data_IF_429272463360
#
_entry.id   IF_429272463360
#
_cell.length_a   1.000
_cell.length_b   1.000
_cell.length_c   1.000
_cell.angle_alpha   90.00
_cell.angle_beta   90.00
_cell.angle_gamma   90.00
#
_symmetry.space_group_name_H-M   'P 1'
#
loop_
_entity.id
_entity.type
_entity.pdbx_description
1 polymer ?
#
# COMPACT_ATOMS: atom_id res chain seq x y z
N UNK A 1 -25.47 18.29 5.38
CA UNK A 1 -25.58 16.78 4.45
C UNK A 1 -26.20 15.81 5.42
N UNK A 2 -26.80 15.04 4.86
CA UNK A 2 -27.50 14.02 5.48
C UNK A 2 -26.56 12.62 5.63
N UNK A 3 -26.28 12.44 7.23
CA UNK A 3 -25.06 10.75 7.08
C UNK A 3 -25.91 9.72 6.75
N UNK A 4 -25.88 9.08 5.63
CA UNK A 4 -26.49 7.88 5.16
C UNK A 4 -26.55 6.78 6.10
N UNK A 5 -26.70 6.55 7.09
CA UNK A 5 -27.31 5.32 7.76
C UNK A 5 -27.35 3.94 7.52
N UNK A 6 -26.33 3.20 7.33
CA UNK A 6 -26.69 1.53 7.21
C UNK A 6 -27.99 0.98 7.69
N UNK A 7 -28.39 0.44 6.32
CA UNK A 7 -29.69 -0.38 6.17
C UNK A 7 -29.56 -1.84 7.25
N UNK A 8 -30.58 -2.13 7.14
CA UNK A 8 -30.38 -3.56 8.62
C UNK A 8 -29.89 -4.54 7.38
N UNK A 9 -30.38 -4.60 6.49
CA UNK A 9 -29.66 -5.75 5.49
C UNK A 9 -28.20 -5.72 5.50
N UNK A 10 -28.28 -4.57 4.91
CA UNK A 10 -26.23 -4.33 4.58
C UNK A 10 -25.76 -4.24 6.32
N UNK A 11 -26.32 -3.98 6.98
CA UNK A 11 -26.05 -4.97 8.48
C UNK A 11 -25.68 -5.99 8.78
N UNK A 12 -26.55 -6.85 8.40
CA UNK A 12 -26.87 -8.14 8.11
C UNK A 12 -25.39 -8.85 7.24
N UNK A 13 -25.33 -8.40 5.82
CA UNK A 13 -24.35 -8.64 5.00
C UNK A 13 -23.16 -8.43 5.23
N UNK A 14 -22.42 -7.34 6.01
CA UNK A 14 -21.61 -7.36 6.58
C UNK A 14 -21.23 -7.39 8.02
N UNK A 15 -21.66 -7.88 8.92
CA UNK A 15 -21.18 -8.38 10.09
C UNK A 15 -21.60 -9.99 10.68
N UNK A 16 -22.77 -10.34 9.43
CA UNK A 16 -23.46 -11.76 9.86
C UNK A 16 -22.33 -12.62 8.66
N UNK A 17 -22.59 -13.96 9.25
CA UNK A 17 -22.52 -15.26 8.16
C UNK A 17 -23.54 -16.36 8.72
N UNK A 18 -24.34 -16.83 8.12
CA UNK A 18 -25.38 -18.23 8.22
C UNK A 18 -24.59 -19.45 8.17
N UNK A 19 -24.59 -20.01 9.41
CA UNK A 19 -23.99 -20.88 9.68
C UNK A 19 -24.56 -22.71 9.50
N UNK A 20 -26.26 -22.68 10.04
CA UNK A 20 -26.92 -23.70 9.76
C UNK A 20 -28.60 -22.83 9.91
N UNK A 21 -29.30 -23.95 9.59
CA UNK A 21 -30.48 -23.92 10.13
C UNK A 21 -30.66 -24.88 11.36
N UNK A 22 -31.57 -24.04 12.38
CA UNK A 22 -31.63 -24.93 13.67
C UNK A 22 -32.65 -25.99 13.76
N UNK A 23 -32.69 -26.82 14.20
CA UNK A 23 -33.93 -28.10 14.30
C UNK A 23 -35.05 -27.22 14.69
N UNK A 24 -36.64 -27.75 14.22
CA UNK A 24 -37.39 -26.92 14.32
C UNK A 24 -38.21 -27.53 15.45
N UNK A 25 -37.99 -26.67 16.41
CA UNK A 25 -39.05 -26.82 17.93
C UNK A 25 -40.38 -26.52 17.82
N UNK A 26 -41.06 -27.57 17.81
CA UNK A 26 -42.71 -27.34 17.96
C UNK A 26 -42.96 -26.37 18.96
N UNK A 27 -43.75 -25.85 18.30
CA UNK A 27 -44.88 -24.74 19.40
C UNK A 27 -45.94 -25.25 19.62
N UNK A 28 -46.66 -24.72 20.30
CA UNK A 28 -48.03 -24.99 21.15
C UNK A 28 -49.06 -25.21 19.72
N UNK A 29 -48.84 -24.34 19.04
CA UNK A 29 -50.01 -23.77 17.99
C UNK A 29 -50.02 -24.73 16.87
N UNK A 30 -49.20 -25.80 16.58
CA UNK A 30 -48.75 -26.97 15.68
C UNK A 30 -47.70 -26.53 14.23
N UNK A 31 -47.36 -25.23 14.08
CA UNK A 31 -46.44 -24.84 13.02
C UNK A 31 -45.09 -25.02 13.69
N UNK A 32 -44.03 -25.34 12.47
CA UNK A 32 -42.90 -26.15 12.54
C UNK A 32 -42.15 -24.54 12.30
N UNK A 33 -41.78 -24.06 13.14
CA UNK A 33 -40.61 -22.89 13.34
C UNK A 33 -39.19 -23.11 12.86
N UNK A 34 -38.84 -22.71 11.76
CA UNK A 34 -37.67 -23.19 11.47
C UNK A 34 -36.77 -22.22 11.59
N UNK A 35 -35.90 -21.75 12.91
CA UNK A 35 -35.15 -20.71 12.65
C UNK A 35 -33.40 -20.83 12.19
N UNK A 36 -33.19 -19.94 12.01
CA UNK A 36 -31.57 -19.39 11.30
C UNK A 36 -30.68 -19.08 12.05
N UNK A 37 -29.70 -19.59 12.18
CA UNK A 37 -28.29 -19.64 13.17
C UNK A 37 -27.65 -18.53 12.28
N UNK A 38 -27.41 -17.58 12.54
CA UNK A 38 -26.12 -16.75 12.30
C UNK A 38 -25.23 -16.52 13.30
N UNK A 39 -23.61 -16.72 12.66
CA UNK A 39 -22.46 -16.22 13.51
C UNK A 39 -22.36 -14.88 13.43
N UNK A 40 -21.79 -13.71 14.70
CA UNK A 40 -21.52 -12.62 14.30
C UNK A 40 -19.97 -12.42 14.01
N UNK A 41 -19.22 -11.37 13.70
CA UNK A 41 -18.12 -11.44 13.38
C UNK A 41 -17.45 -11.28 14.44
N UNK A 42 -17.63 -11.33 15.77
CA UNK A 42 -17.40 -11.36 17.39
C UNK A 42 -17.47 -12.54 17.78
N UNK A 43 -17.82 -13.56 16.94
CA UNK A 43 -17.59 -14.91 17.25
C UNK A 43 -19.15 -15.72 17.71
N UNK A 44 -20.42 -15.06 18.44
CA UNK A 44 -21.30 -14.79 18.99
C UNK A 44 -22.06 -15.41 18.06
N UNK A 45 -22.97 -16.46 18.12
CA UNK A 45 -24.07 -16.94 17.26
C UNK A 45 -25.12 -16.71 17.85
N UNK A 46 -26.62 -16.44 16.95
CA UNK A 46 -28.17 -15.90 17.24
C UNK A 46 -28.82 -16.98 16.33
N UNK A 47 -29.81 -17.64 17.19
CA UNK A 47 -30.84 -17.74 16.57
C UNK A 47 -31.64 -16.92 16.01
N UNK A 48 -32.37 -16.24 14.55
CA UNK A 48 -33.21 -15.53 13.98
C UNK A 48 -34.28 -16.36 13.47
N UNK A 49 -35.44 -16.54 13.88
CA UNK A 49 -36.85 -16.55 13.05
C UNK A 49 -36.99 -15.33 11.69
N UNK A 50 -37.10 -15.91 10.52
CA UNK A 50 -36.77 -14.97 9.58
C UNK A 50 -38.07 -14.27 9.26
N UNK A 51 -39.12 -14.73 9.60
CA UNK A 51 -40.42 -14.22 9.79
C UNK A 51 -40.66 -13.21 10.12
N UNK A 52 -39.66 -12.80 11.29
CA UNK A 52 -39.57 -11.47 12.09
C UNK A 52 -38.25 -10.72 11.85
N UNK A 53 -37.87 -10.54 10.69
CA UNK A 53 -37.19 -9.76 10.08
C UNK A 53 -35.43 -10.25 10.68
N UNK A 54 -34.61 -8.73 10.81
CA UNK A 54 -33.55 -9.15 11.47
C UNK A 54 -33.30 -8.02 12.70
N UNK A 55 -34.20 -7.68 13.27
CA UNK A 55 -34.18 -6.77 14.17
C UNK A 55 -33.36 -6.93 15.58
N UNK A 56 -33.55 -8.22 16.19
CA UNK A 56 -32.55 -8.54 16.97
C UNK A 56 -31.14 -8.46 16.52
N UNK A 57 -30.92 -8.59 15.61
CA UNK A 57 -29.42 -9.16 15.09
C UNK A 57 -28.43 -7.65 14.76
N UNK A 58 -29.31 -6.96 13.94
CA UNK A 58 -29.37 -5.53 13.68
C UNK A 58 -28.72 -4.62 15.01
N UNK A 59 -29.89 -4.62 16.04
CA UNK A 59 -29.69 -3.84 17.41
C UNK A 59 -28.45 -4.56 18.23
N UNK A 60 -28.06 -5.89 17.89
CA UNK A 60 -26.69 -6.46 18.68
C UNK A 60 -25.76 -5.68 18.19
N UNK A 61 -25.50 -5.43 16.39
CA UNK A 61 -24.57 -4.88 15.86
C UNK A 61 -24.74 -2.90 16.57
N UNK A 62 -25.47 -3.04 16.33
CA UNK A 62 -25.51 -1.27 16.86
C UNK A 62 -25.88 -0.73 18.28
N UNK A 63 -25.77 -1.89 18.87
CA UNK A 63 -25.17 -1.55 20.53
C UNK A 63 -23.51 -2.49 20.91
N UNK A 64 -23.36 -3.41 20.02
CA UNK A 64 -22.24 -3.57 20.70
C UNK A 64 -21.17 -3.88 20.30
N UNK A 65 -21.35 -3.10 18.80
CA UNK A 65 -20.23 -3.28 17.56
C UNK A 65 -20.65 -1.89 16.93
N UNK A 66 -20.79 -0.32 17.46
CA UNK A 66 -21.23 1.02 17.08
C UNK A 66 -19.72 1.59 16.35
N UNK A 67 -18.75 0.70 16.81
CA UNK A 67 -17.21 1.25 16.46
C UNK A 67 -17.16 0.61 15.22
N UNK A 68 -17.44 -0.70 15.00
CA UNK A 68 -17.60 -1.28 13.28
C UNK A 68 -18.44 -0.51 12.55
N UNK A 69 -19.93 -0.23 12.46
CA UNK A 69 -20.34 0.64 11.72
C UNK A 69 -20.25 2.35 11.31
N UNK A 70 -19.61 2.55 12.76
CA UNK A 70 -19.13 3.79 12.67
C UNK A 70 -17.41 3.52 11.25
N UNK A 71 -16.80 2.54 11.43
CA UNK A 71 -15.49 2.16 11.15
C UNK A 71 -16.13 1.81 8.85
N UNK A 72 -16.75 1.31 8.94
CA UNK A 72 -17.79 1.05 7.86
C UNK A 72 -18.31 2.62 7.04
N UNK A 73 -18.76 3.31 7.64
CA UNK A 73 -18.88 4.52 7.79
C UNK A 73 -18.24 5.17 7.15
N UNK A 74 -16.96 5.08 7.83
CA UNK A 74 -15.83 5.52 7.29
C UNK A 74 -14.60 5.27 6.01
N UNK A 75 -14.89 4.15 6.04
CA UNK A 75 -14.36 3.46 4.72
C UNK A 75 -15.12 3.98 3.24
N UNK A 76 -16.08 4.99 3.43
CA UNK A 76 -16.45 4.93 2.30
C UNK A 76 -15.78 6.80 2.13
N UNK A 77 -14.56 7.15 2.93
CA UNK A 77 -13.50 7.90 2.65
C UNK A 77 -12.53 7.25 2.82
N UNK A 78 -10.78 7.47 2.47
CA UNK A 78 -9.43 6.62 2.54
C UNK A 78 -9.23 6.87 3.58
N UNK A 79 -8.24 5.11 4.19
CA UNK A 79 -8.44 4.41 5.01
C UNK A 79 -7.34 5.47 6.55
N UNK A 80 -7.39 5.34 7.33
CA UNK A 80 -6.22 6.07 8.25
C UNK A 80 -5.46 4.46 8.59
N UNK A 81 -4.71 4.42 8.95
CA UNK A 81 -2.93 3.52 9.37
C UNK A 81 -3.56 3.01 10.57
N UNK A 82 -3.66 1.52 11.33
CA UNK A 82 -3.85 0.70 12.14
C UNK A 82 -2.48 0.87 12.96
N UNK A 83 -2.53 1.53 14.55
CA UNK A 83 -1.73 1.78 15.38
C UNK A 83 -0.99 0.78 15.48
N UNK A 84 0.44 0.36 15.94
CA UNK A 84 1.19 -0.71 16.38
C UNK A 84 1.43 -0.31 17.68
N UNK A 85 0.73 -0.55 18.70
CA UNK A 85 1.31 -0.23 20.29
C UNK A 85 1.91 -1.84 20.65
N UNK A 86 2.98 -1.20 21.55
CA UNK A 86 3.58 -1.71 22.47
C UNK A 86 4.26 -2.08 23.87
N UNK A 87 3.92 -1.76 24.87
CA UNK A 87 4.29 -1.78 25.93
C UNK A 87 5.05 -3.26 26.68
N UNK A 88 6.53 -2.72 27.12
CA UNK A 88 7.42 -3.43 27.84
C UNK A 88 8.01 -2.67 28.72
N UNK A 89 7.87 -2.89 29.87
CA UNK A 89 8.36 -2.61 31.22
C UNK A 89 10.27 -2.41 31.14
N UNK A 90 10.67 -1.73 32.11
CA UNK A 90 12.15 -1.53 32.09
C UNK A 90 12.39 -3.04 32.69
N UNK A 91 14.14 -3.13 33.27
CA UNK A 91 14.63 -2.95 34.07
C UNK A 91 15.88 -1.21 33.91
N UNK A 92 16.46 -0.87 35.22
CA UNK A 92 17.31 -0.29 35.41
C UNK A 92 19.11 -0.73 35.08
N UNK A 93 19.87 -0.10 34.64
CA UNK A 93 21.29 0.40 35.70
C UNK A 93 21.98 1.13 35.20
N UNK A 94 22.39 2.45 34.93
CA UNK A 94 24.03 2.95 34.72
C UNK A 94 24.96 2.61 35.88
N UNK A 95 26.11 2.65 34.81
CA UNK A 95 27.29 2.77 36.56
C UNK A 95 28.73 3.21 35.40
N UNK A 96 29.50 4.24 35.73
CA UNK A 96 30.32 4.50 35.04
C UNK A 96 31.94 4.20 35.53
N UNK A 97 32.57 4.31 34.51
CA UNK A 97 34.08 3.76 34.32
C UNK A 97 34.49 3.88 32.96
N UNK A 98 35.71 4.95 32.75
CA UNK A 98 36.62 5.73 33.13
C UNK A 98 38.13 4.92 32.91
N UNK A 99 38.28 4.80 32.04
CA UNK A 99 39.79 5.05 31.87
C UNK A 99 40.20 6.24 30.30
N UNK A 100 41.35 7.22 30.31
CA UNK A 100 42.28 7.12 31.39
C UNK A 100 43.60 7.20 30.39
N UNK A 101 44.23 8.06 30.60
CA UNK A 101 46.24 8.55 30.32
C UNK A 101 46.05 8.51 28.87
N UNK A 102 46.59 9.42 28.10
CA UNK A 102 48.05 10.40 28.38
C UNK A 102 48.56 10.68 27.00
N UNK A 103 49.12 11.58 26.46
CA UNK A 103 50.57 12.50 27.53
C UNK A 103 51.12 12.17 27.97
N UNK A 104 52.52 12.79 27.13
CA UNK A 104 52.71 13.67 25.99
C UNK A 104 54.10 13.32 25.20
N UNK A 105 55.28 14.20 24.50
CA UNK A 105 55.29 15.45 24.19
C UNK A 105 55.38 16.08 22.84
N UNK A 106 55.64 17.06 22.22
CA UNK A 106 56.49 17.94 21.08
C UNK A 106 57.87 17.17 20.10
N UNK A 107 57.18 17.80 19.11
CA UNK A 107 58.15 18.21 17.97
C UNK A 107 58.01 18.87 16.51
N UNK A 108 57.93 20.21 16.40
CA UNK A 108 57.98 21.28 15.71
C UNK A 108 58.47 20.77 14.19
N UNK A 109 57.26 21.27 13.92
CA UNK A 109 57.66 22.67 12.77
C UNK A 109 56.90 23.74 12.31
N UNK A 110 57.07 24.71 11.69
CA UNK A 110 55.85 25.57 10.67
C UNK A 110 55.08 25.03 9.93
N UNK A 111 54.31 25.87 9.17
CA UNK A 111 53.70 27.12 8.92
C UNK A 111 52.33 27.61 9.00
N UNK A 112 52.26 29.27 8.81
CA UNK A 112 50.87 30.16 9.17
C UNK A 112 49.60 29.96 8.22
N UNK A 113 48.59 29.85 8.59
CA UNK A 113 47.68 31.03 8.60
C UNK A 113 46.36 30.76 9.16
N UNK A 114 45.92 31.77 9.82
CA UNK A 114 44.99 32.09 10.44
C UNK A 114 43.82 32.29 9.72
N UNK A 115 42.24 32.04 9.67
CA UNK A 115 41.64 32.42 11.22
C UNK A 115 40.91 33.44 11.42
N UNK A 116 39.87 33.41 12.22
CA UNK A 116 38.59 33.34 11.99
C UNK A 116 37.62 34.24 12.61
N UNK A 117 36.13 33.86 12.18
CA UNK A 117 35.35 34.54 13.26
C UNK A 117 34.75 35.41 13.65
N UNK A 118 33.51 35.95 13.44
CA UNK A 118 32.56 36.22 13.92
C UNK A 118 32.61 38.04 15.07
N UNK A 119 31.30 38.20 14.83
CA UNK A 119 30.17 38.84 15.76
C UNK A 119 30.95 39.26 17.01
N UNK A 120 30.05 40.95 17.95
CA UNK A 120 29.66 40.93 18.68
C UNK A 120 28.69 42.20 18.84
N UNK A 121 27.44 42.52 19.55
CA UNK A 121 26.50 43.07 19.46
C UNK A 121 26.81 44.03 20.69
N UNK A 122 27.02 45.16 20.85
CA UNK A 122 26.34 46.12 21.86
C UNK A 122 25.45 47.42 21.72
N UNK A 123 24.21 47.82 21.83
CA UNK A 123 24.03 48.85 21.91
C UNK A 123 24.37 49.78 22.79
N UNK A 124 23.86 51.26 22.24
CA UNK A 124 23.28 52.37 23.47
C UNK A 124 23.40 53.54 23.36
N UNK A 125 22.00 54.21 23.02
CA UNK A 125 21.50 55.92 23.29
C UNK A 125 22.66 56.90 22.27
N UNK A 126 22.12 57.54 21.89
CA UNK A 126 22.20 58.39 20.70
C UNK A 126 21.60 59.60 20.34
N UNK A 127 21.01 60.50 20.65
CA UNK A 127 20.12 61.76 20.41
C UNK A 127 19.08 61.96 19.02
N UNK A 128 18.40 62.28 18.98
CA UNK A 128 17.50 63.79 18.02
C UNK A 128 18.47 64.65 17.61
N UNK A 129 18.20 65.41 16.71
CA UNK A 129 17.44 65.27 15.98
C UNK A 129 17.44 66.05 14.32
N UNK A 130 15.98 66.21 13.51
CA UNK A 130 15.73 67.23 12.39
C UNK A 130 16.85 67.80 11.29
N UNK A 131 16.41 67.39 9.77
CA UNK A 131 15.71 67.71 9.43
C UNK A 131 15.61 67.82 8.28
N UNK A 132 14.53 67.69 7.41
CA UNK A 132 13.86 68.05 6.15
C UNK A 132 14.19 67.56 5.22
N UNK A 133 13.61 66.22 4.35
CA UNK A 133 13.48 66.18 3.06
C UNK A 133 12.43 65.14 2.71
N UNK A 134 11.20 65.83 2.40
CA UNK A 134 10.33 65.18 1.56
C UNK A 134 10.52 64.59 -0.02
N UNK A 135 10.84 63.38 -0.11
CA UNK A 135 10.66 62.73 -1.34
C UNK A 135 9.19 61.56 -1.33
N UNK A 136 8.09 61.59 -2.21
CA UNK A 136 6.71 60.81 -2.52
C UNK A 136 7.40 59.92 -3.27
N UNK A 137 7.93 58.90 -2.75
CA UNK A 137 7.89 57.85 -3.27
C UNK A 137 6.31 57.24 -2.87
N UNK A 138 5.97 57.18 -3.84
CA UNK A 138 4.35 56.22 -4.03
C UNK A 138 5.35 54.91 -3.74
N UNK A 139 5.07 54.23 -3.13
CA UNK A 139 4.49 52.81 -2.56
C UNK A 139 3.58 52.22 -3.24
N UNK A 140 3.87 51.64 -4.31
CA UNK A 140 2.73 50.57 -4.83
C UNK A 140 2.72 49.49 -4.08
N UNK A 141 2.25 49.49 -2.72
CA UNK A 141 1.82 47.88 -2.58
C UNK A 141 1.35 47.40 -3.19
N UNK A 142 2.39 46.65 -4.30
CA UNK A 142 1.66 45.44 -5.12
C UNK A 142 1.87 43.94 -4.65
N UNK A 143 0.44 44.18 -3.42
CA UNK A 143 -0.31 43.44 -2.26
C UNK A 143 -0.12 41.90 -3.70
N UNK A 144 1.41 41.65 -4.46
CA UNK A 144 1.33 39.82 -4.70
C UNK A 144 0.98 38.98 -3.63
N UNK A 145 -0.27 39.07 -3.48
CA UNK A 145 -1.32 37.60 -3.11
C UNK A 145 -0.70 36.63 -4.18
N UNK A 146 0.41 35.64 -3.72
CA UNK A 146 0.67 34.83 -4.15
C UNK A 146 0.11 33.78 -4.15
N UNK A 147 -1.00 34.31 -4.59
CA UNK A 147 -2.10 32.65 -4.76
C UNK A 147 -1.63 31.36 -4.67
N UNK A 148 -1.90 30.76 -3.58
CA UNK A 148 -1.15 29.19 -3.07
C UNK A 148 -0.99 28.52 -4.32
N UNK A 149 -0.21 27.91 -4.87
CA UNK A 149 -0.83 27.03 -6.38
C UNK A 149 -0.53 25.87 -5.87
N UNK A 150 -1.33 24.47 -6.70
CA UNK A 150 -0.40 23.51 -6.22
C UNK A 150 0.81 22.94 -6.74
N UNK A 151 1.34 22.59 -6.09
CA UNK A 151 3.02 21.64 -6.83
C UNK A 151 2.18 21.19 -8.14
N UNK A 152 4.08 21.35 -9.26
CA UNK A 152 3.56 20.88 -10.50
C UNK A 152 4.69 19.17 -10.68
N UNK A 153 5.21 19.32 -9.56
CA UNK A 153 6.09 18.20 -10.01
C UNK A 153 5.81 16.67 -9.40
N UNK A 154 4.63 16.63 -8.51
CA UNK A 154 3.85 15.50 -8.46
C UNK A 154 4.12 14.28 -9.43
N UNK A 155 3.85 12.97 -8.95
CA UNK A 155 3.72 11.98 -10.13
C UNK A 155 2.59 11.88 -10.70
N UNK A 156 2.59 11.11 -11.56
CA UNK A 156 1.45 10.76 -12.60
C UNK A 156 0.84 9.67 -11.86
N UNK A 157 -0.35 9.36 -12.39
CA UNK A 157 -0.75 8.26 -11.77
C UNK A 157 -0.62 6.83 -12.41
N UNK A 158 0.11 6.93 -13.71
CA UNK A 158 0.58 5.80 -14.38
C UNK A 158 2.54 5.54 -13.69
N UNK A 159 2.80 6.55 -13.56
CA UNK A 159 4.18 6.49 -13.24
C UNK A 159 4.26 6.20 -11.49
N UNK A 160 2.95 6.66 -10.75
CA UNK A 160 2.65 6.19 -9.52
C UNK A 160 2.41 4.59 -9.54
N UNK A 161 1.55 3.95 -10.12
CA UNK A 161 1.04 2.85 -9.65
C UNK A 161 2.13 1.73 -10.58
N UNK A 162 2.80 2.55 -11.31
CA UNK A 162 4.23 1.97 -11.98
C UNK A 162 5.52 1.73 -11.15
N UNK A 163 5.38 2.75 -10.41
CA UNK A 163 6.67 2.77 -9.51
C UNK A 163 6.03 2.01 -7.97
N UNK A 164 4.94 1.77 -7.73
CA UNK A 164 4.25 0.82 -6.77
C UNK A 164 4.54 -1.17 -7.01
N UNK A 165 4.39 -0.82 -8.71
CA UNK A 165 5.26 -2.22 -9.13
C UNK A 165 6.14 -2.46 -8.85
N UNK A 166 7.10 -1.29 -9.29
CA UNK A 166 8.56 -1.79 -9.18
C UNK A 166 9.06 -1.76 -7.83
N UNK A 167 8.46 -0.55 -6.24
CA UNK A 167 8.49 -1.23 -5.09
C UNK A 167 8.26 -2.23 -4.98
N UNK A 168 7.34 -2.85 -5.47
CA UNK A 168 6.47 -4.46 -4.90
C UNK A 168 7.63 -5.04 -5.39
N UNK A 169 8.30 -5.20 -6.39
CA UNK A 169 9.26 -5.96 -7.00
C UNK A 169 10.38 -6.21 -6.46
N UNK A 170 11.18 -5.18 -5.66
CA UNK A 170 11.48 -5.18 -4.16
C UNK A 170 12.00 -5.85 -3.18
N UNK A 171 10.13 -6.87 -3.12
CA UNK A 171 10.29 -7.86 -1.55
C UNK A 171 10.56 -9.12 -2.67
N UNK A 172 11.13 -8.91 -3.54
CA UNK A 172 11.36 -11.00 -4.21
C UNK A 172 12.74 -10.67 -3.45
N UNK A 173 13.13 -12.25 -3.75
CA UNK A 173 13.96 -12.92 -3.04
C UNK A 173 14.48 -13.60 -4.47
N UNK A 174 14.03 -13.67 -5.85
CA UNK A 174 14.70 -13.80 -6.86
C UNK A 174 16.18 -13.64 -7.01
N UNK A 175 17.80 -13.86 -6.84
CA UNK A 175 18.28 -13.58 -7.25
C UNK A 175 19.00 -13.18 -8.17
N UNK A 176 18.18 -13.43 -9.80
CA UNK A 176 18.30 -13.08 -10.94
C UNK A 176 17.44 -12.24 -11.71
N UNK A 177 16.02 -11.92 -11.29
CA UNK A 177 15.54 -10.95 -11.94
C UNK A 177 13.96 -11.04 -10.54
N UNK A 178 13.63 -9.55 -10.89
CA UNK A 178 12.69 -8.98 -9.52
C UNK A 178 11.50 -8.33 -10.36
N UNK A 179 10.58 -9.03 -10.27
CA UNK A 179 9.08 -8.63 -10.99
C UNK A 179 8.21 -8.00 -10.16
N UNK A 180 7.52 -6.94 -10.12
CA UNK A 180 6.42 -6.61 -9.42
C UNK A 180 5.23 -6.12 -10.02
N UNK A 181 3.70 -6.36 -10.06
CA UNK A 181 2.52 -6.02 -10.48
C UNK A 181 1.74 -5.02 -8.87
N UNK A 182 0.71 -4.29 -9.71
CA UNK A 182 -0.08 -3.77 -8.95
C UNK A 182 -1.50 -3.38 -10.05
N UNK A 183 -2.67 -4.00 -9.43
CA UNK A 183 -4.12 -4.43 -9.84
C UNK A 183 -4.33 -3.00 -9.57
N UNK A 184 -5.49 -2.11 -10.19
CA UNK A 184 -5.36 -1.08 -10.02
C UNK A 184 -7.00 -0.97 -10.63
N UNK A 185 -7.78 -0.39 -9.61
CA UNK A 185 -9.45 -0.49 -9.96
C UNK A 185 -10.00 0.91 -10.97
N UNK A 186 -11.30 1.41 -11.08
CA UNK A 186 -11.44 2.41 -12.33
C UNK A 186 -11.71 3.91 -10.99
N UNK A 187 -11.96 3.36 -9.77
CA UNK A 187 -11.88 4.87 -8.81
C UNK A 187 -9.94 4.87 -8.57
N UNK A 188 -8.79 4.24 -9.36
CA UNK A 188 -7.48 4.49 -9.33
C UNK A 188 -7.28 4.19 -7.46
N UNK A 189 -8.01 3.04 -6.60
CA UNK A 189 -7.44 2.26 -6.11
C UNK A 189 -7.10 1.25 -6.06
N UNK A 190 -6.04 0.59 -5.05
CA UNK A 190 -5.07 -0.43 -5.22
C UNK A 190 -5.87 -1.45 -4.42
N UNK A 191 -6.07 -2.35 -5.49
CA UNK A 191 -6.52 -3.92 -5.25
C UNK A 191 -6.04 -4.91 -5.51
N UNK A 192 -4.81 -4.96 -6.01
CA UNK A 192 -3.88 -6.10 -5.43
C UNK A 192 -2.45 -5.60 -5.55
N UNK A 193 -1.62 -6.39 -5.19
CA UNK A 193 -0.09 -6.34 -4.89
C UNK A 193 1.22 -7.54 -5.11
N UNK A 194 1.37 -7.80 -6.31
CA UNK A 194 2.32 -8.80 -6.25
C UNK A 194 4.12 -8.39 -6.48
N UNK A 195 4.66 -9.36 -6.14
CA UNK A 195 6.23 -10.11 -6.95
C UNK A 195 6.45 -11.20 -6.93
N UNK A 196 7.59 -11.91 -7.88
CA UNK A 196 7.63 -13.44 -7.99
C UNK A 196 8.15 -13.38 -6.70
N UNK A 197 8.12 -15.06 -6.43
CA UNK A 197 8.34 -15.70 -5.09
C UNK A 197 7.64 -17.00 -5.21
N UNK A 198 7.99 -18.13 -4.41
CA UNK A 198 7.69 -19.54 -4.35
C UNK A 198 5.93 -19.15 -3.30
N UNK A 199 5.38 -20.46 -3.55
CA UNK A 199 4.06 -20.47 -2.85
C UNK A 199 4.35 -19.84 -1.79
N UNK A 200 2.99 -19.98 -0.69
CA UNK A 200 2.47 -19.14 0.65
C UNK A 200 2.86 -20.43 1.45
N UNK A 201 3.85 -20.36 2.43
CA UNK A 201 4.71 -21.81 3.12
C UNK A 201 5.75 -22.44 2.89
N UNK A 202 6.09 -22.66 1.35
CA UNK A 202 7.28 -22.61 0.53
C UNK A 202 8.54 -22.23 1.58
N UNK A 203 9.78 -22.51 2.21
CA UNK A 203 10.50 -21.54 1.87
C UNK A 203 11.53 -21.72 1.06
N UNK A 204 11.74 -20.37 1.19
CA UNK A 204 12.56 -19.38 -0.07
C UNK A 204 13.97 -19.90 0.29
N UNK A 205 14.93 -20.48 1.40
CA UNK A 205 15.94 -21.51 1.47
C UNK A 205 15.53 -22.65 1.51
N UNK A 206 13.85 -22.84 1.14
CA UNK A 206 14.07 -25.05 0.89
C UNK A 206 13.90 -25.41 -0.43
N UNK A 207 13.77 -24.48 -1.35
CA UNK A 207 13.25 -24.61 -2.99
C UNK A 207 14.55 -23.68 -3.51
N UNK A 208 14.73 -24.07 -4.62
CA UNK A 208 16.16 -23.81 -5.60
C UNK A 208 15.78 -22.37 -6.31
N UNK A 209 15.96 -21.23 -6.26
CA UNK A 209 16.68 -20.60 -7.02
C UNK A 209 17.29 -20.44 -8.34
N UNK A 210 17.36 -21.44 -8.61
CA UNK A 210 19.24 -21.67 -9.83
C UNK A 210 17.82 -21.93 -11.33
N UNK A 211 18.47 -21.07 -12.70
CA UNK A 211 18.28 -21.62 -13.68
C UNK A 211 18.35 -22.54 -14.12
N UNK A 212 19.40 -23.43 -14.14
CA UNK A 212 19.87 -24.43 -14.92
C UNK A 212 20.70 -25.53 -13.39
N UNK A 213 20.22 -26.50 -13.83
CA UNK A 213 19.71 -28.28 -13.55
C UNK A 213 21.58 -28.51 -13.40
N UNK A 214 22.07 -29.25 -11.96
CA UNK A 214 23.08 -29.84 -11.92
C UNK A 214 23.31 -30.96 -12.41
N UNK A 215 22.04 -31.90 -12.19
CA UNK A 215 21.41 -33.24 -12.42
C UNK A 215 20.92 -33.55 -13.76
N UNK A 216 20.65 -32.36 -14.69
CA UNK A 216 19.66 -31.79 -15.68
C UNK A 216 17.96 -32.39 -14.78
N UNK A 217 17.78 -32.52 -13.65
CA UNK A 217 16.38 -32.79 -13.14
C UNK A 217 15.66 -31.09 -13.43
N UNK A 218 14.60 -30.87 -13.68
CA UNK A 218 14.05 -29.43 -13.82
C UNK A 218 13.86 -28.97 -12.52
N UNK A 219 13.43 -30.31 -11.32
CA UNK A 219 13.22 -29.86 -9.83
C UNK A 219 14.97 -29.18 -9.50
N UNK A 220 15.48 -29.06 -10.20
CA UNK A 220 16.42 -28.16 -9.36
C UNK A 220 17.08 -26.57 -9.75
N UNK A 221 15.93 -26.21 -10.50
CA UNK A 221 15.37 -24.98 -11.13
C UNK A 221 14.41 -24.08 -10.30
N UNK A 222 14.41 -22.90 -10.38
CA UNK A 222 12.99 -22.08 -9.85
C UNK A 222 12.06 -22.16 -10.45
N UNK A 223 12.00 -23.11 -11.87
CA UNK A 223 10.62 -22.66 -12.73
C UNK A 223 9.74 -23.69 -12.82
N UNK A 224 9.57 -24.87 -11.89
CA UNK A 224 8.12 -25.53 -11.40
C UNK A 224 7.70 -25.01 -9.92
N UNK A 225 8.50 -24.09 -9.46
CA UNK A 225 7.97 -23.53 -8.30
C UNK A 225 7.70 -21.91 -8.01
N UNK A 226 8.12 -20.89 -8.89
CA UNK A 226 8.07 -19.77 -8.77
C UNK A 226 6.60 -18.91 -9.04
N UNK A 227 5.83 -18.76 -8.37
CA UNK A 227 4.58 -17.67 -8.72
C UNK A 227 4.91 -16.35 -8.94
N UNK A 228 4.71 -15.94 -10.76
CA UNK A 228 4.78 -15.13 -11.08
C UNK A 228 4.39 -13.61 -10.06
N UNK A 229 4.63 -12.37 -10.93
CA UNK A 229 4.33 -11.30 -9.90
C UNK A 229 2.67 -10.99 -10.08
N UNK A 230 2.33 -11.12 -11.57
CA UNK A 230 0.77 -10.77 -12.10
C UNK A 230 -0.18 -11.51 -11.28
N UNK A 231 0.09 -13.36 -11.26
CA UNK A 231 -0.28 -14.35 -10.38
C UNK A 231 -0.30 -14.07 -9.13
N UNK A 232 0.23 -13.66 -8.11
CA UNK A 232 0.34 -13.27 -6.97
C UNK A 232 -0.19 -11.57 -6.61
N UNK A 233 -0.62 -11.40 -7.49
CA UNK A 233 -1.07 -9.77 -7.71
C UNK A 233 -2.85 -10.51 -7.58
N UNK A 234 -3.08 -11.22 -8.61
CA UNK A 234 -4.86 -11.63 -8.45
C UNK A 234 -4.83 -12.30 -7.48
N UNK A 235 -4.25 -13.44 -7.01
CA UNK A 235 -4.18 -13.73 -5.61
C UNK A 235 -4.59 -13.09 -4.47
N UNK A 236 -3.59 -11.98 -4.29
CA UNK A 236 -3.38 -10.96 -3.13
C UNK A 236 -4.42 -10.05 -3.28
N UNK A 237 -5.62 -9.96 -3.97
CA UNK A 237 -6.13 -9.09 -3.81
C UNK A 237 -7.05 -9.07 -2.83
N UNK A 238 -7.96 -7.06 -2.10
CA UNK A 238 -8.10 -7.19 -1.04
C UNK A 238 -9.43 -6.62 -1.58
N UNK A 239 -10.30 -7.04 -3.00
CA UNK A 239 -11.41 -6.73 -3.48
C UNK A 239 -12.25 -8.60 -3.62
N UNK A 240 -13.27 -8.42 -4.03
CA UNK A 240 -14.18 -9.69 -4.13
C UNK A 240 -13.61 -10.13 -5.58
N UNK A 241 -13.69 -8.98 -6.67
CA UNK A 241 -12.77 -9.73 -7.92
C UNK A 241 -12.28 -8.42 -8.50
N UNK A 242 -11.46 -8.85 -9.47
CA UNK A 242 -10.97 -7.46 -10.12
C UNK A 242 -10.95 -7.48 -11.69
N UNK A 243 -12.01 -7.36 -11.96
CA UNK A 243 -13.04 -7.51 -13.09
C UNK A 243 -12.81 -5.56 -13.49
N UNK A 244 -12.96 -5.66 -14.68
CA UNK A 244 -12.30 -4.25 -15.22
C UNK A 244 -11.17 -3.31 -15.08
N UNK A 245 -10.58 -4.04 -14.01
CA UNK A 245 -9.52 -3.07 -13.25
C UNK A 245 -8.45 -2.79 -14.46
N UNK A 246 -6.90 -2.55 -14.01
CA UNK A 246 -6.00 -2.20 -15.01
C UNK A 246 -4.66 -2.61 -14.05
N UNK A 247 -3.82 -3.75 -14.54
CA UNK A 247 -2.29 -4.00 -14.15
C UNK A 247 -1.50 -3.19 -14.60
N UNK A 248 -0.59 -2.69 -13.73
CA UNK A 248 0.67 -1.94 -14.23
C UNK A 248 1.52 -3.24 -13.83
N UNK A 249 2.65 -3.36 -14.58
CA UNK A 249 3.81 -4.65 -14.49
C UNK A 249 5.35 -3.87 -15.09
N UNK A 250 5.79 -4.78 -14.48
CA UNK A 250 7.27 -4.13 -14.37
C UNK A 250 7.80 -5.04 -15.99
N UNK A 251 7.69 -5.99 -16.40
CA UNK A 251 7.41 -6.62 -17.31
C UNK A 251 6.39 -6.93 -18.10
N UNK A 252 6.28 -7.12 -19.73
CA UNK A 252 5.42 -8.05 -20.47
C UNK A 252 5.00 -9.12 -19.43
N UNK A 253 3.77 -9.91 -19.80
CA UNK A 253 3.45 -10.94 -18.56
C UNK A 253 3.67 -12.28 -20.02
N UNK A 254 3.64 -13.01 -19.07
CA UNK A 254 3.97 -14.50 -20.30
C UNK A 254 2.82 -15.18 -20.52
N UNK A 255 2.67 -15.98 -21.28
CA UNK A 255 1.00 -16.45 -21.94
C UNK A 255 0.55 -17.43 -20.55
N UNK A 256 1.01 -17.97 -19.78
CA UNK A 256 0.41 -18.43 -18.13
C UNK A 256 -0.53 -17.04 -17.67
N UNK A 257 0.71 -16.34 -17.40
CA UNK A 257 -0.06 -14.72 -16.75
C UNK A 257 -1.01 -14.37 -17.53
N UNK A 258 -1.17 -14.23 -18.89
CA UNK A 258 -2.23 -14.02 -19.87
C UNK A 258 -3.59 -14.50 -19.78
N UNK A 259 -3.48 -16.12 -19.13
CA UNK A 259 -4.63 -17.16 -19.07
C UNK A 259 -5.41 -16.10 -17.73
N UNK A 260 -4.25 -16.12 -16.77
CA UNK A 260 -4.89 -15.49 -15.93
C UNK A 260 -5.60 -14.27 -15.25
N UNK A 261 -4.90 -13.19 -16.22
CA UNK A 261 -5.61 -11.46 -16.41
C UNK A 261 -6.93 -11.52 -17.14
N UNK A 262 -7.01 -12.90 -18.16
CA UNK A 262 -8.06 -12.80 -18.81
C UNK A 262 -9.28 -13.29 -17.83
N UNK A 263 -9.08 -14.75 -17.63
CA UNK A 263 -10.20 -15.12 -16.67
C UNK A 263 -10.18 -14.24 -15.59
N UNK A 264 -9.56 -13.48 -14.75
CA UNK A 264 -9.73 -12.71 -13.84
C UNK A 264 -10.54 -11.35 -13.72
N UNK A 265 -10.65 -10.98 -15.62
CA UNK A 265 -11.67 -10.01 -15.95
C UNK A 265 -11.14 -8.76 -16.29
N UNK A 266 -9.58 -8.59 -16.20
CA UNK A 266 -8.71 -7.43 -15.93
C UNK A 266 -8.52 -7.19 -17.30
N UNK A 267 -8.95 -5.73 -17.56
CA UNK A 267 -9.28 -5.35 -18.90
C UNK A 267 -8.09 -4.60 -19.96
N UNK A 268 -7.36 -4.11 -18.75
CA UNK A 268 -6.19 -3.16 -19.02
C UNK A 268 -4.37 -3.78 -18.95
N UNK A 269 -3.67 -4.08 -19.54
CA UNK A 269 -2.25 -4.22 -18.60
C UNK A 269 -1.44 -3.18 -19.58
N UNK A 270 -0.40 -2.49 -18.51
CA UNK A 270 0.18 -1.42 -18.43
C UNK A 270 2.12 -2.11 -18.21
N UNK A 271 2.54 -2.27 -19.36
CA UNK A 271 4.14 -2.89 -18.81
C UNK A 271 4.90 -1.57 -18.97
N UNK A 272 5.91 -2.01 -18.33
CA UNK A 272 7.63 -1.30 -18.12
C UNK A 272 8.25 -1.51 -19.52
N UNK A 273 8.57 -3.23 -19.53
CA UNK A 273 9.48 -3.27 -20.27
C UNK A 273 8.88 -4.31 -21.24
N UNK A 274 9.44 -5.08 -22.31
CA UNK A 274 9.29 -5.69 -23.04
C UNK A 274 10.28 -6.67 -24.09
N UNK A 275 11.19 -6.41 -23.33
CA UNK A 275 12.33 -7.20 -23.68
C UNK A 275 12.59 -8.11 -24.25
N UNK A 276 11.17 -9.70 -24.13
CA UNK A 276 11.55 -10.76 -24.69
C UNK A 276 10.29 -10.83 -25.60
N UNK A 277 10.23 -9.63 -26.46
CA UNK A 277 9.24 -9.69 -27.31
C UNK A 277 9.07 -11.02 -28.17
N UNK A 278 10.49 -11.41 -28.69
CA UNK A 278 10.48 -12.30 -29.58
C UNK A 278 10.41 -13.73 -29.12
N UNK A 279 10.13 -14.42 -27.79
CA UNK A 279 10.15 -15.25 -27.25
C UNK A 279 8.85 -15.84 -27.58
N UNK A 280 7.96 -17.02 -27.94
CA UNK A 280 7.16 -17.25 -28.21
C UNK A 280 5.98 -17.25 -26.91
N UNK A 281 6.22 -17.60 -25.84
CA UNK A 281 5.28 -17.26 -24.37
C UNK A 281 5.07 -15.51 -24.74
N UNK A 282 5.67 -14.99 -25.02
CA UNK A 282 5.40 -13.24 -24.93
C UNK A 282 4.65 -13.06 -26.73
N UNK A 283 4.54 -13.52 -28.07
CA UNK A 283 4.32 -13.96 -28.81
C UNK A 283 2.59 -14.69 -27.95
N UNK A 284 2.40 -15.73 -27.75
CA UNK A 284 1.08 -16.73 -27.42
C UNK A 284 0.57 -15.14 -26.34
N UNK A 285 0.89 -14.77 -25.82
CA UNK A 285 0.75 -13.65 -24.60
C UNK A 285 -0.35 -12.96 -25.25
N UNK A 286 0.50 -12.02 -26.21
CA UNK A 286 -0.09 -10.93 -27.29
C UNK A 286 -1.71 -11.44 -27.90
N UNK A 287 -0.94 -12.73 -28.82
CA UNK A 287 -2.23 -13.37 -29.03
C UNK A 287 -3.29 -13.80 -28.50
N UNK A 288 -3.37 -14.27 -26.96
CA UNK A 288 -4.64 -14.46 -26.29
C UNK A 288 -5.30 -13.19 -25.76
N UNK A 289 -4.08 -12.15 -25.19
CA UNK A 289 -4.89 -11.00 -25.05
C UNK A 289 -5.70 -10.22 -26.31
N UNK A 290 -5.10 -10.24 -27.52
CA UNK A 290 -5.94 -9.54 -28.83
C UNK A 290 -6.82 -10.53 -28.71
N UNK A 291 -6.88 -11.55 -28.80
CA UNK A 291 -8.52 -12.23 -29.01
C UNK A 291 -9.65 -12.12 -27.65
N UNK A 292 -8.80 -11.82 -26.91
CA UNK A 292 -9.45 -11.92 -25.29
C UNK A 292 -10.02 -9.96 -25.30
N UNK A 293 -9.39 -9.11 -26.30
CA UNK A 293 -9.69 -7.96 -26.01
C UNK A 293 -9.54 -7.30 -25.04
N UNK A 294 -7.91 -7.56 -24.31
CA UNK A 294 -7.65 -6.68 -23.18
C UNK A 294 -6.78 -6.20 -23.30
N UNK A 295 -6.81 -4.38 -23.31
CA UNK A 295 -5.94 -3.57 -24.03
C UNK A 295 -4.39 -3.81 -23.46
N UNK A 296 -3.50 -3.83 -23.92
CA UNK A 296 -1.48 -3.68 -23.53
C UNK A 296 -0.95 -2.59 -23.86
N UNK A 297 -0.22 -1.62 -23.08
CA UNK A 297 0.14 -0.47 -24.01
C UNK A 297 1.60 -0.20 -23.02
N UNK A 298 2.81 -0.23 -23.47
CA UNK A 298 3.73 0.05 -22.59
C UNK A 298 3.80 1.59 -22.27
N UNK A 299 4.45 1.65 -21.08
CA UNK A 299 4.35 2.89 -20.08
C UNK A 299 5.40 3.72 -20.74
N UNK A 300 4.94 4.99 -21.06
CA UNK A 300 5.90 5.94 -21.25
C UNK A 300 6.24 6.84 -20.07
N UNK A 301 7.38 6.26 -19.21
CA UNK A 301 7.99 6.85 -17.91
C UNK A 301 8.10 8.28 -18.38
N UNK A 302 7.79 9.24 -17.57
CA UNK A 302 8.37 10.76 -17.29
C UNK A 302 9.61 10.78 -16.91
N UNK A 303 9.71 9.89 -16.15
CA UNK A 303 11.12 10.46 -14.91
C UNK A 303 11.71 8.36 -15.06
N UNK A 304 12.64 8.56 -15.15
CA UNK A 304 13.45 7.60 -14.72
C UNK A 304 14.01 6.60 -13.80
N UNK A 305 13.58 7.80 -12.35
CA UNK A 305 13.46 7.09 -11.50
C UNK A 305 12.74 7.91 -10.62
N UNK A 306 12.37 6.95 -9.10
CA UNK A 306 11.77 8.07 -8.12
C UNK A 306 12.41 7.95 -7.13
N UNK A 307 12.61 8.85 -5.80
CA UNK A 307 13.69 8.44 -4.81
C UNK A 307 12.11 8.59 -3.21
N UNK A 308 12.03 7.54 -2.92
CA UNK A 308 11.49 7.57 -1.35
C UNK A 308 12.60 7.95 -0.43
N UNK A 309 12.47 8.98 0.97
CA UNK A 309 13.32 9.52 1.19
C UNK A 309 12.58 9.58 2.65
N UNK A 310 12.68 8.17 3.54
CA UNK A 310 12.17 8.51 4.66
C UNK A 310 12.14 9.94 5.80
N UNK A 311 13.33 10.54 5.68
CA UNK A 311 13.64 11.55 6.03
C UNK A 311 13.16 12.90 5.42
N UNK A 312 12.24 12.53 4.19
CA UNK A 312 11.83 14.07 3.77
C UNK A 312 10.45 14.21 4.44
N UNK A 313 10.00 13.61 5.51
CA UNK A 313 9.01 14.47 6.56
C UNK A 313 9.33 15.15 7.73
N UNK A 314 9.48 16.02 8.15
CA UNK A 314 9.64 17.07 9.18
C UNK A 314 8.34 17.45 9.78
#
# INVERSE_FOLDING_TARGET
MAGTKLSGRQIMQLFYTEVSQALPTKGIDGESEVSTIFRCKCGKTRAQKLKHGYTNLVQHVLVKHSDWITATMRESYPSPVPAMANNIKSPTRIKNGKIGAQIENVSTNDDKKEANDNETVLNLNGKEDESMKQATVAVKTSTLSSKVQKRSDYLSWDDYFMSVAFLSAMRSKDPSTQVGACIVNPERKIVGIGYNGFPNRCGDDELPWARESLTNSPLDTKYPYVCHAEMNAILNKNSTDVKGCTMYVALFPCNECAKLIIQSGILRVVYCSDKYKQDWKFVASRRLLDMAGVQYTQHRLQRSKVVIDFTSVR
#
